data_IF_112632555131
#
_entry.id   IF_112632555131
#
_cell.length_a   1.000
_cell.length_b   1.000
_cell.length_c   1.000
_cell.angle_alpha   90.00
_cell.angle_beta   90.00
_cell.angle_gamma   90.00
#
_symmetry.space_group_name_H-M   'P 1'
#
loop_
_entity.id
_entity.type
_entity.pdbx_description
1 polymer ?
#
# COMPACT_ATOMS: atom_id res chain seq x y z
N UNK A 1 1.50 -25.66 10.78
CA UNK A 1 1.11 -26.55 11.94
C UNK A 1 -0.47 -25.45 12.91
N UNK A 2 -1.72 -26.12 12.69
CA UNK A 2 -2.56 -26.01 12.51
C UNK A 2 -3.23 -25.88 14.46
N UNK A 3 -3.61 -25.39 15.05
CA UNK A 3 -4.49 -24.95 16.34
C UNK A 3 -5.53 -24.85 16.73
N UNK A 4 -6.45 -26.09 16.86
CA UNK A 4 -7.93 -26.02 16.84
C UNK A 4 -8.37 -25.57 18.76
N UNK A 5 -8.71 -24.51 18.58
CA UNK A 5 -9.06 -23.98 20.06
C UNK A 5 -10.79 -23.63 20.49
N UNK A 6 -10.84 -24.65 21.33
CA UNK A 6 -12.73 -24.86 21.04
C UNK A 6 -12.77 -24.12 22.57
N UNK A 7 -13.57 -22.69 22.44
CA UNK A 7 -14.37 -22.42 23.66
C UNK A 7 -15.58 -22.39 23.50
N UNK A 8 -15.68 -23.40 24.50
CA UNK A 8 -17.44 -23.22 24.82
C UNK A 8 -17.95 -23.04 25.85
N UNK A 9 -19.07 -21.62 26.04
CA UNK A 9 -19.66 -21.59 26.90
C UNK A 9 -21.01 -21.08 26.73
N UNK A 10 -22.25 -21.60 26.93
CA UNK A 10 -23.42 -21.84 26.43
C UNK A 10 -24.45 -20.39 26.92
N UNK A 11 -24.96 -19.71 26.22
CA UNK A 11 -26.29 -19.89 26.83
C UNK A 11 -27.47 -19.65 25.51
N UNK A 12 -29.13 -20.23 25.53
CA UNK A 12 -29.67 -20.28 24.40
C UNK A 12 -30.34 -18.43 24.04
N UNK A 13 -31.05 -18.38 22.34
CA UNK A 13 -31.81 -17.84 22.24
C UNK A 13 -31.34 -16.10 21.85
N UNK A 14 -30.85 -16.33 20.78
CA UNK A 14 -30.83 -15.80 19.38
C UNK A 14 -29.84 -16.08 18.32
N UNK A 15 -30.47 -16.30 16.88
CA UNK A 15 -29.95 -16.24 15.82
C UNK A 15 -28.53 -15.41 15.49
N UNK A 16 -27.35 -16.09 16.26
CA UNK A 16 -26.26 -15.70 15.93
C UNK A 16 -25.64 -15.84 14.23
N UNK A 17 -25.91 -14.67 14.02
CA UNK A 17 -25.06 -14.80 12.78
C UNK A 17 -23.20 -14.62 12.95
N UNK A 18 -22.99 -16.00 13.00
CA UNK A 18 -21.16 -16.20 13.80
C UNK A 18 -20.53 -15.30 12.32
N UNK A 19 -20.14 -14.11 12.50
CA UNK A 19 -19.27 -13.54 12.13
C UNK A 19 -17.65 -13.85 12.07
N UNK A 20 -17.34 -14.57 11.36
CA UNK A 20 -16.34 -15.27 10.92
C UNK A 20 -15.63 -13.85 10.54
N UNK A 21 -15.12 -13.42 11.48
CA UNK A 21 -13.31 -12.18 11.10
C UNK A 21 -12.38 -13.02 11.08
N UNK A 22 -12.48 -13.66 9.66
CA UNK A 22 -11.38 -14.10 9.00
C UNK A 22 -9.96 -12.72 8.91
N UNK A 23 -9.60 -12.87 10.25
CA UNK A 23 -7.94 -12.20 10.30
C UNK A 23 -7.45 -12.38 9.09
N UNK A 24 -7.93 -12.11 8.13
CA UNK A 24 -6.65 -12.38 7.26
C UNK A 24 -4.50 -11.84 7.66
N UNK A 25 -4.08 -13.22 8.09
CA UNK A 25 -2.66 -13.02 8.26
C UNK A 25 -1.88 -12.03 7.26
N UNK A 26 -1.56 -10.89 7.45
CA UNK A 26 -1.56 -10.43 6.37
C UNK A 26 -0.10 -10.96 5.68
N UNK A 27 -0.25 -11.35 4.37
CA UNK A 27 0.86 -11.77 3.89
C UNK A 27 2.09 -10.81 3.45
N UNK A 28 1.63 -9.29 3.72
CA UNK A 28 2.51 -8.18 2.63
C UNK A 28 3.71 -8.06 3.89
N UNK A 29 4.63 -7.81 3.37
CA UNK A 29 5.80 -7.25 4.56
C UNK A 29 6.28 -5.27 4.60
N UNK A 30 6.11 -5.43 5.48
CA UNK A 30 6.45 -3.65 5.83
C UNK A 30 7.82 -3.49 5.46
N UNK A 31 8.39 -2.44 4.68
CA UNK A 31 8.98 -2.03 4.36
C UNK A 31 9.48 -0.52 5.05
N UNK A 32 10.80 0.56 5.53
CA UNK A 32 10.77 1.66 5.70
C UNK A 32 11.86 2.30 4.29
N UNK A 33 10.90 3.18 3.77
CA UNK A 33 11.93 3.82 3.32
C UNK A 33 12.36 5.15 3.71
N UNK A 34 13.60 5.59 3.67
CA UNK A 34 14.03 6.53 3.98
C UNK A 34 14.47 7.57 2.62
N UNK A 35 13.05 9.07 2.60
CA UNK A 35 13.45 9.98 1.76
C UNK A 35 14.60 10.85 1.70
N UNK A 36 15.87 10.33 0.46
CA UNK A 36 17.29 10.79 0.42
C UNK A 36 17.07 12.36 0.71
N UNK A 37 16.02 13.28 0.22
CA UNK A 37 15.92 14.56 0.20
C UNK A 37 15.49 15.21 1.01
N UNK A 38 13.81 14.76 1.99
CA UNK A 38 13.75 15.12 3.11
C UNK A 38 14.08 14.57 4.62
N UNK A 39 14.59 13.56 4.58
CA UNK A 39 14.77 12.78 5.54
C UNK A 39 14.10 11.99 5.75
N UNK A 40 12.69 12.18 5.82
CA UNK A 40 11.41 11.79 6.17
C UNK A 40 11.31 10.08 6.14
N UNK A 41 11.04 9.47 7.10
CA UNK A 41 10.65 7.75 7.39
C UNK A 41 8.94 7.49 6.29
N UNK A 42 9.05 7.01 5.46
CA UNK A 42 7.93 6.39 5.05
C UNK A 42 7.64 4.51 4.94
N UNK A 43 6.64 4.55 5.05
CA UNK A 43 5.88 3.44 4.72
C UNK A 43 5.94 2.78 3.93
N UNK A 44 6.02 1.85 3.29
CA UNK A 44 5.76 0.79 2.03
C UNK A 44 5.73 -0.60 2.66
N UNK A 45 4.64 -0.97 1.94
CA UNK A 45 4.27 -2.57 2.07
C UNK A 45 4.95 -3.12 0.90
N UNK A 46 5.32 -4.15 0.93
CA UNK A 46 5.88 -5.29 -0.07
C UNK A 46 4.53 -6.26 -0.45
N UNK A 47 4.08 -6.70 -1.74
CA UNK A 47 2.93 -7.77 -1.89
C UNK A 47 3.10 -8.17 -2.92
N UNK A 48 3.75 -9.59 -2.94
CA UNK A 48 4.05 -10.08 -4.58
C UNK A 48 4.97 -9.52 -5.34
N UNK A 49 4.97 -8.84 -6.17
CA UNK A 49 5.57 -8.25 -7.16
C UNK A 49 5.68 -6.41 -6.96
N UNK A 50 5.13 -6.42 -6.16
CA UNK A 50 4.21 -4.30 -6.22
C UNK A 50 4.73 -4.31 -4.57
N UNK A 51 5.25 -2.71 -4.66
CA UNK A 51 5.59 -2.39 -3.49
C UNK A 51 3.85 -0.95 -3.29
N UNK A 52 3.89 -0.95 -2.64
CA UNK A 52 2.56 0.22 -2.29
C UNK A 52 2.44 0.78 -1.34
N UNK A 53 2.53 1.76 -1.11
CA UNK A 53 2.50 2.89 -0.18
C UNK A 53 1.17 3.57 -0.04
N UNK A 54 1.09 4.25 1.57
CA UNK A 54 0.07 4.77 1.83
C UNK A 54 -0.20 6.14 1.33
N UNK A 55 -1.32 6.47 0.96
CA UNK A 55 -1.65 8.05 0.19
C UNK A 55 -1.13 8.93 0.97
N UNK A 56 -0.98 9.16 1.95
CA UNK A 56 -0.16 9.94 3.14
C UNK A 56 1.12 9.86 2.83
N UNK A 57 1.77 9.07 2.84
CA UNK A 57 2.74 8.83 2.72
C UNK A 57 3.44 9.18 1.45
N UNK A 58 2.90 8.82 0.47
CA UNK A 58 3.01 9.12 -0.87
C UNK A 58 3.00 10.85 -1.03
N UNK A 59 2.19 11.58 0.01
CA UNK A 59 1.83 12.89 -0.47
C UNK A 59 3.04 13.54 0.70
N UNK A 60 4.00 12.96 1.63
CA UNK A 60 5.23 13.22 2.53
C UNK A 60 6.19 13.33 1.40
N UNK A 61 6.14 12.15 0.45
CA UNK A 61 7.63 11.87 -0.26
C UNK A 61 7.14 12.98 -1.26
N UNK A 62 6.47 13.27 -2.00
CA UNK A 62 6.34 14.38 -3.18
C UNK A 62 5.85 16.05 -2.53
N UNK A 63 6.12 16.10 -0.97
CA UNK A 63 5.60 16.78 -0.42
C UNK A 63 5.45 17.99 -0.63
N UNK A 64 3.95 17.36 -0.52
CA UNK A 64 2.28 17.63 -1.28
C UNK A 64 1.03 17.38 0.24
N UNK A 65 0.17 18.45 0.21
CA UNK A 65 -0.50 17.98 1.02
C UNK A 65 -1.90 16.38 0.70
N UNK A 66 -2.01 15.55 1.48
CA UNK A 66 -3.21 14.41 0.96
C UNK A 66 -4.08 14.73 0.04
N UNK A 67 -4.89 15.79 0.10
CA UNK A 67 -5.87 16.72 -1.09
C UNK A 67 -5.35 16.82 -2.16
N UNK A 68 -3.95 17.47 -2.16
CA UNK A 68 -3.65 18.31 -3.70
C UNK A 68 -2.82 16.78 -4.50
N UNK A 69 -2.48 15.72 -3.38
CA UNK A 69 -2.23 14.84 -4.11
C UNK A 69 -3.21 14.08 -4.83
N UNK A 70 -4.62 13.23 -3.93
CA UNK A 70 -5.62 13.43 -4.58
C UNK A 70 -6.71 13.50 -5.98
N UNK A 71 -6.15 15.52 -5.71
CA UNK A 71 -6.37 15.80 -7.40
C UNK A 71 -5.57 15.36 -8.09
N UNK A 72 -4.44 15.41 -7.92
CA UNK A 72 -3.46 14.96 -8.84
C UNK A 72 -3.68 13.24 -9.45
N UNK A 73 -4.40 12.44 -8.50
CA UNK A 73 -4.68 10.96 -8.78
C UNK A 73 -5.77 11.35 -9.22
N UNK A 74 -6.53 11.90 -9.44
CA UNK A 74 -7.91 11.93 -10.02
C UNK A 74 -7.69 12.24 -11.65
N UNK A 75 -6.70 13.86 -11.47
CA UNK A 75 -6.43 13.85 -12.83
C UNK A 75 -6.05 13.26 -13.95
N UNK A 76 -4.82 11.69 -13.52
CA UNK A 76 -4.32 11.10 -13.87
C UNK A 76 -4.99 9.54 -14.18
N UNK A 77 -6.08 9.49 -12.73
CA UNK A 77 -6.95 8.62 -13.32
C UNK A 77 -7.66 8.66 -14.82
N UNK A 78 -8.51 10.37 -14.95
CA UNK A 78 -9.18 10.51 -15.92
C UNK A 78 -8.14 10.68 -17.30
N UNK A 79 -6.64 10.79 -16.99
CA UNK A 79 -6.13 10.64 -18.32
C UNK A 79 -5.55 9.47 -18.96
N UNK A 80 -6.14 8.16 -18.05
CA UNK A 80 -5.57 6.70 -17.96
C UNK A 80 -4.16 6.36 -18.17
N UNK A 81 -3.25 7.41 -17.49
CA UNK A 81 -2.01 7.11 -16.88
C UNK A 81 -1.80 6.18 -15.70
N UNK A 82 -3.10 6.04 -14.88
CA UNK A 82 -2.85 5.06 -13.82
C UNK A 82 -4.28 4.30 -13.71
N UNK A 83 -4.08 2.79 -13.60
CA UNK A 83 -4.94 1.88 -13.60
C UNK A 83 -5.36 1.94 -12.25
N UNK A 84 -6.97 2.17 -11.86
CA UNK A 84 -7.66 2.05 -10.79
C UNK A 84 -7.44 0.51 -10.13
N UNK A 85 -7.53 -0.48 -10.89
CA UNK A 85 -7.50 -1.94 -10.28
C UNK A 85 -6.14 -2.35 -10.29
N UNK A 86 -5.30 -1.55 -10.96
CA UNK A 86 -3.89 -2.28 -10.49
C UNK A 86 -2.91 -1.29 -9.77
N UNK A 87 -3.38 -0.15 -9.52
CA UNK A 87 -2.34 0.84 -9.42
C UNK A 87 -3.34 1.32 -7.86
N UNK A 88 -4.46 1.11 -7.70
CA UNK A 88 -4.87 1.93 -6.55
C UNK A 88 -5.67 0.47 -5.16
N UNK A 89 -5.61 0.29 -4.39
CA UNK A 89 -5.99 -0.32 -3.11
C UNK A 89 -6.30 0.02 -1.92
N UNK A 90 -7.88 -0.04 -1.44
CA UNK A 90 -8.61 0.24 -0.60
C UNK A 90 -8.01 -0.82 0.71
N UNK A 91 -7.60 -0.34 1.76
CA UNK A 91 -7.61 -1.44 3.00
C UNK A 91 -8.62 -1.34 3.82
N UNK A 92 -9.56 -0.59 3.91
CA UNK A 92 -10.21 -0.41 4.74
C UNK A 92 -12.10 -0.43 4.10
N UNK A 93 -13.24 -1.31 4.37
CA UNK A 93 -14.12 -1.71 4.04
C UNK A 93 -15.27 -0.39 4.76
N UNK A 94 -14.63 -0.04 5.61
CA UNK A 94 -15.19 1.08 6.47
C UNK A 94 -14.75 2.54 5.69
N UNK A 95 -16.45 3.31 5.00
CA UNK A 95 -16.34 4.48 4.59
C UNK A 95 -15.11 5.50 5.31
N UNK A 96 -15.57 5.66 6.86
CA UNK A 96 -14.80 6.89 7.10
C UNK A 96 -13.52 6.62 7.44
N UNK A 97 -13.18 5.28 7.36
CA UNK A 97 -11.90 5.17 7.72
C UNK A 97 -10.52 4.18 6.33
N UNK A 98 -11.31 4.34 5.35
CA UNK A 98 -10.71 3.97 3.99
C UNK A 98 -9.27 4.19 3.90
N UNK A 99 -8.32 3.91 4.27
CA UNK A 99 -7.03 4.18 3.94
C UNK A 99 -6.39 3.88 2.28
N UNK A 100 -6.23 4.82 1.40
CA UNK A 100 -5.77 4.42 0.44
C UNK A 100 -4.41 4.09 0.34
N UNK A 101 -3.60 2.73 -0.29
CA UNK A 101 -2.77 2.62 -0.71
C UNK A 101 -2.79 2.51 -2.27
N UNK A 102 -1.63 3.50 -2.55
CA UNK A 102 -0.62 3.41 -3.97
C UNK A 102 -0.03 2.52 -4.35
N UNK A 103 0.24 1.54 -5.69
CA UNK A 103 1.45 1.31 -6.16
C UNK A 103 2.29 2.53 -7.03
N UNK A 104 3.64 1.18 -6.23
CA UNK A 104 4.88 2.34 -6.79
C UNK A 104 4.76 3.02 -8.28
N UNK A 105 4.22 2.28 -9.25
CA UNK A 105 3.93 2.29 -10.70
C UNK A 105 2.95 3.61 -10.46
N UNK A 106 1.84 3.95 -9.75
CA UNK A 106 0.94 5.24 -9.61
C UNK A 106 2.24 6.50 -8.85
N UNK A 107 2.42 5.94 -7.86
CA UNK A 107 3.67 6.99 -7.04
C UNK A 107 4.78 7.07 -7.69
N UNK A 108 5.29 6.91 -8.79
CA UNK A 108 6.33 7.24 -9.76
C UNK A 108 5.75 8.40 -10.85
N UNK A 109 4.13 7.78 -11.22
CA UNK A 109 3.63 8.50 -12.03
C UNK A 109 3.36 10.01 -11.53
N UNK A 110 3.03 9.80 -10.47
CA UNK A 110 2.36 11.13 -9.78
C UNK A 110 3.94 12.18 -9.65
N UNK A 111 4.99 11.53 -9.27
CA UNK A 111 6.53 12.17 -8.75
C UNK A 111 6.17 12.85 -9.95
N UNK A 112 6.72 12.54 -11.36
CA UNK A 112 7.05 12.70 -12.36
C UNK A 112 6.10 13.87 -13.01
N UNK A 113 4.61 14.58 -12.71
CA UNK A 113 3.84 15.52 -12.74
C UNK A 113 4.22 16.76 -11.76
N UNK A 114 4.57 16.36 -10.00
CA UNK A 114 4.78 17.18 -9.25
C UNK A 114 6.01 17.24 -8.52
N UNK A 115 6.47 16.03 -8.51
CA UNK A 115 8.34 16.85 -7.85
C UNK A 115 9.15 15.59 -8.76
N UNK A 116 9.57 16.07 -9.79
CA UNK A 116 10.73 15.09 -10.14
C UNK A 116 11.46 14.37 -9.32
N UNK A 117 12.23 15.56 -8.60
CA UNK A 117 13.48 15.34 -7.76
C UNK A 117 13.40 14.52 -6.91
N UNK A 118 12.40 14.51 -6.11
CA UNK A 118 11.77 13.64 -4.94
C UNK A 118 11.76 12.45 -5.22
N UNK A 119 11.22 12.10 -6.52
CA UNK A 119 10.60 10.47 -6.94
C UNK A 119 11.61 9.81 -7.64
N UNK A 120 12.68 10.28 -8.27
CA UNK A 120 13.68 9.80 -8.86
C UNK A 120 14.77 8.52 -8.19
N UNK A 121 14.78 9.11 -7.19
CA UNK A 121 15.45 8.33 -5.78
C UNK A 121 14.69 7.31 -4.98
N UNK A 122 13.66 7.49 -4.92
CA UNK A 122 12.33 6.80 -4.64
C UNK A 122 12.12 5.59 -5.70
N UNK A 123 12.33 5.69 -6.90
CA UNK A 123 11.77 5.08 -8.20
C UNK A 123 13.16 3.96 -8.58
N UNK A 124 14.60 4.21 -8.08
CA UNK A 124 15.54 3.25 -8.13
C UNK A 124 15.88 2.94 -6.95
N UNK A 125 15.20 3.33 -5.47
CA UNK A 125 15.08 2.66 -4.87
C UNK A 125 13.94 1.27 -4.54
N UNK A 126 12.81 1.72 -5.69
CA UNK A 126 12.17 0.70 -5.89
C UNK A 126 12.51 -0.78 -7.13
N UNK A 127 13.15 -0.08 -7.72
CA UNK A 127 13.96 -1.16 -8.77
C UNK A 127 14.83 -2.20 -8.29
N UNK A 128 15.45 -1.50 -7.43
CA UNK A 128 16.40 -2.10 -5.81
C UNK A 128 16.08 -3.04 -5.27
N UNK A 129 15.27 -2.48 -4.86
CA UNK A 129 14.27 -3.76 -3.72
C UNK A 129 13.50 -5.20 -4.62
N UNK A 130 12.63 -4.42 -5.41
CA UNK A 130 12.30 -5.40 -6.30
C UNK A 130 12.99 -6.79 -7.09
N UNK A 131 14.49 -6.05 -7.60
CA UNK A 131 15.42 -6.71 -8.23
C UNK A 131 15.93 -7.80 -7.08
N UNK A 132 16.78 -7.10 -6.20
CA UNK A 132 17.07 -7.69 -5.11
C UNK A 132 16.39 -9.32 -4.38
N UNK A 133 14.75 -9.15 -4.38
CA UNK A 133 13.87 -9.88 -4.20
C UNK A 133 13.74 -11.21 -5.42
N UNK A 134 13.73 -10.87 -6.43
CA UNK A 134 13.68 -11.45 -7.30
C UNK A 134 14.74 -12.61 -7.61
N UNK A 135 16.10 -11.86 -7.14
CA UNK A 135 17.15 -12.92 -7.30
C UNK A 135 17.06 -14.12 -5.98
N UNK A 136 16.45 -13.71 -4.66
CA UNK A 136 16.38 -14.40 -3.83
C UNK A 136 15.28 -15.64 -3.85
N UNK A 137 14.51 -15.26 -4.78
CA UNK A 137 13.59 -16.35 -5.32
C UNK A 137 13.94 -17.22 -6.39
N UNK A 138 14.85 -16.93 -7.14
CA UNK A 138 15.64 -17.62 -8.12
C UNK A 138 16.53 -18.24 -8.16
N UNK A 139 16.87 -18.71 -6.54
CA UNK A 139 18.17 -19.28 -5.98
C UNK A 139 17.85 -20.39 -5.19
N UNK A 140 16.38 -20.61 -5.30
CA UNK A 140 15.69 -22.28 -4.38
C UNK A 140 14.61 -22.52 -5.78
#
# INVERSE_FOLDING_TARGET
MTFLESCTHGDETSRGIVTLRVVEMSQFEKIVYVCRVSGQRLHVRHDGNALWMPLGDAARLLGKRPAQLAKSLKYLRLNREIDEAADIKETNSEPATADLLLNHRAVISLGYHLNFGRVAPFRDWCSETLQARQRILALF
#
